data_IF_348600752036
#
_entry.id   IF_348600752036
#
_cell.length_a   1.000
_cell.length_b   1.000
_cell.length_c   1.000
_cell.angle_alpha   90.00
_cell.angle_beta   90.00
_cell.angle_gamma   90.00
#
_symmetry.space_group_name_H-M   'P 1'
#
loop_
_entity.id
_entity.type
_entity.pdbx_description
1 polymer ?
#
# COMPACT_ATOMS: atom_id res chain seq x y z
N UNK A 1 -1.43 17.79 9.67
CA UNK A 1 -0.69 18.01 7.72
C UNK A 1 -1.25 16.68 7.31
N UNK A 2 -1.86 17.11 6.25
CA UNK A 2 -1.87 16.21 4.73
C UNK A 2 -1.20 15.63 3.72
N UNK A 3 0.13 14.69 4.10
CA UNK A 3 0.82 14.58 3.28
C UNK A 3 0.37 13.73 2.17
N UNK A 4 -0.26 14.72 0.76
CA UNK A 4 -0.81 14.17 -0.55
C UNK A 4 0.58 13.13 -0.84
N UNK A 5 0.27 12.39 -0.67
CA UNK A 5 0.97 11.39 -1.69
C UNK A 5 1.18 12.12 -3.34
N UNK A 6 2.30 12.03 -4.01
CA UNK A 6 2.67 12.65 -5.05
C UNK A 6 2.22 11.30 -6.04
N UNK A 7 1.20 11.66 -6.82
CA UNK A 7 1.24 10.05 -7.85
C UNK A 7 2.32 9.55 -8.40
N UNK A 8 3.30 10.60 -8.75
CA UNK A 8 4.75 9.80 -9.07
C UNK A 8 5.35 8.95 -8.26
N UNK A 9 5.02 8.89 -7.06
CA UNK A 9 5.50 7.94 -5.83
C UNK A 9 5.07 6.82 -5.80
N UNK A 10 3.74 6.54 -6.63
CA UNK A 10 2.94 5.24 -6.46
C UNK A 10 3.43 4.56 -7.17
N UNK A 11 3.39 2.86 -7.23
CA UNK A 11 3.65 1.78 -7.97
C UNK A 11 3.54 1.58 -8.93
N UNK A 12 4.15 0.64 -9.85
CA UNK A 12 3.49 0.63 -11.28
C UNK A 12 1.94 -0.56 -10.87
N UNK A 13 1.02 -0.36 -11.69
CA UNK A 13 0.04 -1.01 -11.91
C UNK A 13 0.53 -2.49 -11.73
N UNK A 14 -0.11 -3.57 -10.79
CA UNK A 14 0.39 -4.83 -10.71
C UNK A 14 1.92 -5.19 -9.98
N UNK A 15 2.22 -3.89 -9.47
CA UNK A 15 3.23 -4.38 -9.28
C UNK A 15 3.36 -4.94 -7.58
N UNK A 16 4.54 -5.74 -7.27
CA UNK A 16 4.04 -6.18 -5.82
C UNK A 16 5.09 -5.54 -5.19
N UNK A 17 4.39 -5.31 -3.67
CA UNK A 17 4.79 -4.40 -2.84
C UNK A 17 4.90 -5.20 -1.58
N UNK A 18 5.44 -4.47 -0.61
CA UNK A 18 5.39 -4.96 0.88
C UNK A 18 5.48 -3.28 1.38
N UNK A 19 4.19 -3.32 2.36
CA UNK A 19 3.86 -2.15 2.83
C UNK A 19 3.39 -2.36 4.44
N UNK A 20 3.36 -1.57 4.90
CA UNK A 20 2.17 -1.37 6.34
C UNK A 20 1.26 -0.53 6.68
N UNK A 21 0.43 -0.98 7.18
CA UNK A 21 -0.99 0.09 7.36
C UNK A 21 -0.65 1.08 8.76
N UNK A 22 -1.22 1.81 9.07
CA UNK A 22 -1.34 2.86 10.07
C UNK A 22 -1.80 1.85 11.45
N UNK A 23 -2.99 1.14 11.99
CA UNK A 23 -2.95 0.47 12.75
C UNK A 23 -1.62 -0.55 13.21
N UNK A 24 -0.78 -0.68 12.51
CA UNK A 24 0.20 -1.78 12.90
C UNK A 24 1.38 -1.22 12.66
N UNK A 25 1.86 -0.03 12.01
CA UNK A 25 2.80 0.80 12.13
C UNK A 25 4.06 0.83 13.42
N UNK A 26 3.07 0.88 14.53
CA UNK A 26 3.62 0.77 16.15
C UNK A 26 4.16 -0.36 16.21
N UNK A 27 3.82 -1.29 15.69
CA UNK A 27 4.36 -2.91 15.63
C UNK A 27 5.13 -3.60 15.15
N UNK A 28 5.88 -2.44 13.91
CA UNK A 28 6.75 -3.20 12.79
C UNK A 28 6.16 -4.03 11.94
N UNK A 29 4.44 -4.55 11.88
CA UNK A 29 4.05 -5.57 11.34
C UNK A 29 4.08 -5.02 9.48
N UNK A 30 4.45 -5.93 8.71
CA UNK A 30 4.17 -5.89 7.12
C UNK A 30 3.67 -6.79 6.67
N UNK A 31 3.33 -6.08 5.39
CA UNK A 31 1.96 -6.78 4.47
C UNK A 31 2.64 -6.81 2.89
N UNK A 32 1.98 -8.17 2.24
CA UNK A 32 2.93 -8.45 1.06
C UNK A 32 1.48 -8.25 -0.05
N UNK A 33 1.66 -7.68 -0.73
CA UNK A 33 0.70 -7.79 -1.93
C UNK A 33 0.77 -6.96 -3.24
N UNK A 34 -0.45 -6.49 -3.91
CA UNK A 34 -0.27 -6.17 -5.42
C UNK A 34 -1.01 -4.72 -5.69
N UNK A 35 -0.31 -4.00 -5.99
CA UNK A 35 -1.31 -2.72 -6.29
C UNK A 35 -1.99 -2.83 -7.55
N UNK A 36 -3.03 -2.37 -7.17
CA UNK A 36 -4.38 -1.79 -8.12
C UNK A 36 -4.69 -0.62 -8.63
N UNK A 37 -3.75 -0.02 -10.24
CA UNK A 37 -3.80 1.69 -10.17
C UNK A 37 -5.01 2.00 -10.31
N UNK A 38 -6.06 1.31 -10.99
CA UNK A 38 -7.46 1.53 -11.29
C UNK A 38 -8.59 2.01 -9.72
N UNK A 39 -7.63 1.25 -8.85
CA UNK A 39 -8.45 1.16 -7.18
C UNK A 39 -8.08 2.16 -6.46
N UNK A 40 -6.46 2.33 -6.63
CA UNK A 40 -5.94 3.20 -5.52
C UNK A 40 -5.50 1.68 -4.53
N UNK A 41 -5.43 0.88 -4.80
CA UNK A 41 -5.31 0.03 -3.41
C UNK A 41 -4.37 -1.02 -3.32
N UNK A 42 -3.43 -1.65 -2.44
CA UNK A 42 -2.91 -2.70 -2.10
C UNK A 42 -3.91 -4.13 -1.59
N UNK A 43 -4.14 -5.11 -2.43
CA UNK A 43 -4.28 -6.25 -2.26
C UNK A 43 -3.44 -7.34 -2.31
N UNK A 44 -3.82 -8.03 -0.63
CA UNK A 44 -3.32 -9.18 -0.40
C UNK A 44 -3.52 -10.33 -0.98
N UNK A 45 -4.88 -10.52 -1.07
CA UNK A 45 -5.58 -11.62 -1.59
C UNK A 45 -7.25 -11.33 -1.85
N UNK A 46 -8.06 -12.45 -2.53
CA UNK A 46 -9.58 -11.76 -2.98
C UNK A 46 -10.27 -11.19 -1.97
N UNK A 47 -9.90 -11.55 -0.56
CA UNK A 47 -11.14 -10.76 0.75
C UNK A 47 -10.17 -9.57 1.67
N UNK A 48 -9.09 -9.64 1.64
CA UNK A 48 -8.11 -8.97 1.51
C UNK A 48 -7.61 -7.66 0.92
N UNK A 49 -7.97 -6.00 1.04
CA UNK A 49 -7.39 -5.14 0.45
C UNK A 49 -7.73 -4.10 1.35
N UNK A 50 -6.57 -3.10 0.62
CA UNK A 50 -6.34 -1.94 1.91
C UNK A 50 -5.99 -0.83 1.24
N UNK A 51 -7.12 0.67 1.54
CA UNK A 51 -6.99 1.69 0.55
C UNK A 51 -5.51 2.34 1.01
N UNK A 52 -5.33 3.25 -0.32
CA UNK A 52 -4.08 3.67 -0.13
C UNK A 52 -4.09 4.67 0.85
N UNK A 53 -5.07 5.51 0.92
CA UNK A 53 -5.10 7.22 1.16
C UNK A 53 -5.25 6.91 2.77
N UNK A 54 -6.28 5.82 3.24
CA UNK A 54 -6.31 5.97 4.62
C UNK A 54 -5.55 5.00 5.26
N UNK A 55 -5.20 3.95 4.40
CA UNK A 55 -4.69 2.85 5.74
C UNK A 55 -3.12 2.69 5.40
N UNK A 56 -2.46 2.98 4.38
CA UNK A 56 -1.22 2.90 3.95
C UNK A 56 -0.40 4.19 4.51
N UNK A 57 0.51 3.91 5.53
CA UNK A 57 1.59 4.69 5.74
C UNK A 57 2.67 4.63 4.86
N UNK A 58 3.20 3.62 4.52
CA UNK A 58 4.48 3.33 4.22
C UNK A 58 4.78 2.05 2.86
N UNK A 59 5.04 2.02 2.12
CA UNK A 59 5.55 0.92 1.30
C UNK A 59 7.10 0.30 0.24
N UNK A 60 7.31 -0.42 -0.42
CA UNK A 60 8.64 -0.23 -0.60
C UNK A 60 8.32 -1.89 -1.60
N UNK A 61 8.47 -1.32 -3.09
CA UNK A 61 8.87 -2.52 -4.05
C UNK A 61 9.60 -3.65 -3.60
N UNK A 62 9.16 -4.98 -4.16
CA UNK A 62 9.52 -6.39 -4.38
C UNK A 62 9.61 -6.65 -5.87
N UNK A 63 11.21 -6.82 -5.84
CA UNK A 63 12.19 -7.00 -6.55
C UNK A 63 12.56 -8.76 -6.94
#
# INVERSE_FOLDING_TARGET
MEIKLDQRSLPADKQYVRFQVVVEELHGIWHEGVYIADEDIFKVDDEVWYDIWSEIVRWEPLN
#
